data_IF_862964482884
#
_entry.id   IF_862964482884
#
_cell.length_a   1.000
_cell.length_b   1.000
_cell.length_c   1.000
_cell.angle_alpha   90.00
_cell.angle_beta   90.00
_cell.angle_gamma   90.00
#
_symmetry.space_group_name_H-M   'P 1'
#
loop_
_entity.id
_entity.type
_entity.pdbx_description
1 polymer ?
#
# COMPACT_ATOMS: atom_id res chain seq x y z
N UNK A 1 17.27 -9.15 -7.30
CA UNK A 1 15.50 -8.81 -7.40
C UNK A 1 14.95 -10.00 -8.07
N UNK A 2 15.51 -10.92 -9.07
CA UNK A 2 14.73 -11.78 -9.54
C UNK A 2 14.25 -13.13 -8.88
N UNK A 3 14.73 -13.06 -7.82
CA UNK A 3 14.83 -14.27 -6.73
C UNK A 3 13.60 -13.75 -5.87
N UNK A 4 13.18 -12.62 -5.32
CA UNK A 4 12.02 -12.29 -4.58
C UNK A 4 10.75 -12.41 -5.54
N UNK A 5 10.32 -12.05 -6.37
CA UNK A 5 9.78 -12.36 -7.07
C UNK A 5 9.06 -13.81 -7.67
N UNK A 6 10.09 -14.83 -7.57
CA UNK A 6 10.26 -16.54 -8.26
C UNK A 6 9.65 -16.56 -6.41
N UNK A 7 10.02 -16.38 -5.44
CA UNK A 7 9.59 -16.34 -3.90
C UNK A 7 8.13 -16.16 -3.76
N UNK A 8 7.27 -14.96 -4.42
CA UNK A 8 6.01 -14.61 -4.17
C UNK A 8 5.32 -15.33 -5.59
N UNK A 9 5.99 -15.51 -6.44
CA UNK A 9 5.51 -16.74 -7.34
C UNK A 9 4.80 -17.90 -6.53
N UNK A 10 5.72 -18.98 -6.11
CA UNK A 10 5.59 -20.12 -5.22
C UNK A 10 4.38 -19.98 -4.43
N UNK A 11 4.48 -18.85 -3.67
CA UNK A 11 3.56 -19.01 -2.85
C UNK A 11 2.03 -18.83 -3.40
N UNK A 12 1.95 -17.76 -3.90
CA UNK A 12 0.49 -17.46 -4.76
C UNK A 12 0.06 -19.15 -5.59
N UNK A 13 1.37 -19.90 -6.24
CA UNK A 13 0.63 -21.11 -6.21
C UNK A 13 0.24 -21.83 -5.58
N UNK A 14 1.23 -21.85 -4.32
CA UNK A 14 0.26 -22.19 -2.70
C UNK A 14 -0.97 -22.24 -2.55
N UNK A 15 -1.11 -20.69 -2.19
CA UNK A 15 -2.66 -20.22 -1.81
C UNK A 15 -3.44 -20.89 -2.86
N UNK A 16 -3.15 -20.63 -4.25
CA UNK A 16 -3.89 -21.18 -4.87
C UNK A 16 -4.52 -23.10 -4.96
N UNK A 17 -3.67 -23.21 -4.83
CA UNK A 17 -3.91 -24.91 -4.73
C UNK A 17 -4.48 -25.17 -3.20
N UNK A 18 -4.75 -24.64 -2.47
CA UNK A 18 -4.83 -24.14 -1.22
C UNK A 18 -6.80 -23.84 -1.24
N UNK A 19 -7.19 -23.27 -2.67
CA UNK A 19 -8.58 -23.03 -3.33
C UNK A 19 -8.97 -21.30 -3.04
N UNK A 20 -7.95 -20.70 -2.98
CA UNK A 20 -8.22 -19.35 -2.97
C UNK A 20 -8.17 -18.79 -4.45
N UNK A 21 -8.34 -17.45 -4.23
CA UNK A 21 -8.35 -17.15 -6.37
C UNK A 21 -7.12 -16.52 -6.62
N UNK A 22 -6.34 -16.79 -7.63
CA UNK A 22 -5.26 -16.34 -8.42
C UNK A 22 -4.73 -15.05 -7.98
N UNK A 23 -5.68 -13.97 -7.95
CA UNK A 23 -5.22 -12.68 -7.64
C UNK A 23 -5.44 -12.03 -6.36
N UNK A 24 -6.46 -12.81 -5.37
CA UNK A 24 -5.78 -12.74 -3.83
C UNK A 24 -4.85 -13.30 -3.57
N UNK A 25 -4.26 -14.41 -3.88
CA UNK A 25 -3.01 -15.24 -3.20
C UNK A 25 -1.65 -14.24 -3.97
N UNK A 26 -2.00 -13.59 -4.74
CA UNK A 26 -0.59 -12.65 -5.50
C UNK A 26 -0.71 -11.77 -4.35
N UNK A 27 -1.91 -10.88 -4.04
CA UNK A 27 -1.84 -9.72 -3.32
C UNK A 27 -1.25 -10.05 -1.64
N UNK A 28 -1.71 -11.31 -0.89
CA UNK A 28 -1.42 -11.69 0.14
C UNK A 28 0.18 -12.42 -0.15
N UNK A 29 0.45 -12.99 -0.82
CA UNK A 29 1.93 -13.00 -1.28
C UNK A 29 3.16 -12.12 -1.22
N UNK A 30 2.40 -10.78 -1.67
CA UNK A 30 3.06 -10.17 -1.51
C UNK A 30 3.39 -9.06 -0.10
N UNK A 31 1.79 -9.08 0.84
CA UNK A 31 1.82 -8.83 1.84
C UNK A 31 2.98 -9.74 3.20
N UNK A 32 2.50 -10.78 2.66
CA UNK A 32 3.52 -11.55 3.83
C UNK A 32 4.95 -11.67 3.24
N UNK A 33 5.32 -10.66 2.39
CA UNK A 33 6.92 -10.86 2.14
C UNK A 33 7.57 -12.15 2.37
N UNK A 34 7.02 -12.94 1.75
CA UNK A 34 7.55 -14.37 1.30
C UNK A 34 7.77 -14.97 2.18
N UNK A 35 6.98 -15.53 3.39
CA UNK A 35 6.06 -15.82 4.94
C UNK A 35 4.79 -16.69 4.28
N UNK A 36 5.26 -17.71 4.27
CA UNK A 36 3.88 -18.72 3.64
C UNK A 36 2.76 -18.80 4.89
N UNK A 37 3.12 -18.59 6.20
CA UNK A 37 2.69 -18.63 7.88
C UNK A 37 1.89 -17.59 7.63
N UNK A 38 2.17 -16.59 7.33
CA UNK A 38 1.56 -14.75 7.50
C UNK A 38 0.68 -14.80 6.27
N UNK A 39 0.94 -15.80 5.01
CA UNK A 39 0.18 -15.35 3.66
C UNK A 39 -0.87 -16.20 4.33
N UNK A 40 -1.09 -17.27 4.81
CA UNK A 40 -2.35 -18.07 5.44
C UNK A 40 -3.22 -17.35 6.20
N UNK A 41 -2.53 -16.36 7.49
CA UNK A 41 -2.88 -15.75 8.45
C UNK A 41 -3.47 -14.53 7.45
N UNK A 42 -3.55 -13.92 6.45
CA UNK A 42 -3.27 -12.92 5.96
C UNK A 42 -4.94 -13.31 5.55
N UNK A 43 -5.31 -14.47 4.82
CA UNK A 43 -5.96 -15.23 4.22
C UNK A 43 -7.56 -15.06 4.80
N UNK A 44 -7.25 -15.38 6.16
CA UNK A 44 -8.46 -15.52 7.11
C UNK A 44 -8.70 -14.18 7.99
N UNK A 45 -7.79 -13.29 7.71
CA UNK A 45 -7.70 -12.32 8.56
C UNK A 45 -8.97 -10.57 7.62
N UNK A 46 -10.57 -11.02 8.34
CA UNK A 46 -11.12 -10.03 7.56
C UNK A 46 -10.70 -8.41 7.97
N UNK A 47 -10.35 -8.21 9.04
CA UNK A 47 -10.06 -7.45 9.51
C UNK A 47 -8.54 -6.46 8.82
N UNK A 48 -8.36 -7.51 8.04
CA UNK A 48 -6.80 -7.01 7.24
C UNK A 48 -7.31 -6.45 5.73
N UNK A 49 -8.48 -7.35 5.34
CA UNK A 49 -9.49 -6.72 4.48
C UNK A 49 -10.15 -5.58 4.31
N UNK A 50 -10.65 -5.51 5.32
CA UNK A 50 -11.23 -3.82 5.43
C UNK A 50 -10.30 -3.19 5.57
N UNK A 51 -9.43 -3.06 6.58
CA UNK A 51 -8.35 -2.12 6.40
C UNK A 51 -7.73 -1.77 4.88
N UNK A 52 -7.36 -2.82 4.31
CA UNK A 52 -6.65 -2.73 3.29
C UNK A 52 -7.69 -1.92 1.91
N UNK A 53 -8.82 -2.11 2.14
CA UNK A 53 -9.75 -1.67 1.18
C UNK A 53 -10.32 0.01 1.69
N UNK A 54 -9.83 0.03 2.81
CA UNK A 54 -9.98 1.37 3.44
C UNK A 54 -9.28 2.65 3.01
N UNK A 55 -8.17 1.78 2.87
CA UNK A 55 -6.95 2.58 3.02
C UNK A 55 -6.56 3.11 1.40
N UNK A 56 -6.59 1.98 0.50
CA UNK A 56 -6.76 2.04 -0.91
C UNK A 56 -7.83 3.07 -1.48
N UNK A 57 -8.84 3.24 -0.78
CA UNK A 57 -9.93 4.12 -1.20
C UNK A 57 -9.87 5.43 -0.52
N UNK A 58 -9.14 5.26 0.73
CA UNK A 58 -8.03 6.95 1.10
C UNK A 58 -7.47 7.69 0.30
N UNK A 59 -6.27 6.41 0.00
CA UNK A 59 -5.10 6.95 -0.90
C UNK A 59 -5.72 7.59 -2.38
N UNK A 60 -6.74 6.50 -3.08
CA UNK A 60 -7.53 7.33 -4.38
C UNK A 60 -7.76 8.77 -4.80
N UNK A 61 -8.67 8.88 -3.25
CA UNK A 61 -9.27 10.34 -3.32
C UNK A 61 -8.29 11.55 -2.90
N UNK A 62 -7.00 11.10 -2.35
CA UNK A 62 -6.11 11.87 -1.34
C UNK A 62 -5.77 13.11 -1.79
N UNK A 63 -5.36 13.20 -3.38
CA UNK A 63 -4.57 14.16 -4.12
C UNK A 63 -5.83 15.46 -4.58
N UNK A 64 -7.25 14.53 -4.43
CA UNK A 64 -8.09 15.83 -4.82
C UNK A 64 -8.77 16.30 -3.46
N UNK A 65 -8.31 15.80 -1.92
CA UNK A 65 -8.88 16.95 -0.53
C UNK A 65 -8.31 17.28 -0.62
N UNK A 66 -9.35 18.58 0.34
CA UNK A 66 -9.01 19.81 0.65
C UNK A 66 -7.69 19.42 2.28
N UNK A 67 -6.70 20.76 2.38
CA UNK A 67 -6.51 20.60 3.68
C UNK A 67 -6.98 20.22 4.96
N UNK A 68 -8.01 20.89 4.79
CA UNK A 68 -8.74 20.26 6.16
C UNK A 68 -9.15 18.62 6.34
N UNK A 69 -9.73 18.50 4.77
CA UNK A 69 -9.85 17.02 4.79
C UNK A 69 -8.72 15.81 5.00
N UNK A 70 -7.80 16.62 4.91
CA UNK A 70 -6.25 15.16 5.20
C UNK A 70 -6.05 15.27 6.30
N UNK A 71 -6.28 16.74 7.16
CA UNK A 71 -6.40 16.39 8.87
C UNK A 71 -6.95 15.92 9.01
N UNK A 72 -8.13 15.58 8.94
CA UNK A 72 -9.84 14.40 9.25
C UNK A 72 -9.03 13.05 8.81
N UNK A 73 -8.08 13.21 8.18
CA UNK A 73 -7.92 11.47 7.25
C UNK A 73 -7.35 11.18 8.31
N UNK A 74 -6.12 12.00 8.95
CA UNK A 74 -5.18 11.74 9.87
C UNK A 74 -5.60 11.63 11.23
N UNK A 75 -6.64 11.98 11.76
CA UNK A 75 -7.78 11.42 12.99
C UNK A 75 -8.20 10.10 12.52
N UNK A 76 -8.68 9.95 11.45
CA UNK A 76 -9.14 8.57 11.42
C UNK A 76 -8.22 7.61 11.50
N UNK A 77 -6.68 7.71 11.02
CA UNK A 77 -6.16 7.00 10.96
C UNK A 77 -5.54 6.24 12.87
N UNK A 78 -5.62 6.97 13.11
CA UNK A 78 -5.71 6.81 14.67
C UNK A 78 -6.42 5.66 15.11
N UNK A 79 -7.31 5.26 14.47
CA UNK A 79 -7.74 3.85 14.81
C UNK A 79 -6.79 2.81 14.76
N UNK A 80 -6.19 2.81 13.47
CA UNK A 80 -4.87 1.56 13.23
C UNK A 80 -3.50 1.96 13.68
N UNK A 81 -3.18 3.12 15.00
CA UNK A 81 -2.29 3.00 15.55
C UNK A 81 -1.73 2.01 16.11
N UNK A 82 -2.38 0.88 16.69
CA UNK A 82 -2.24 -0.37 16.88
C UNK A 82 -1.84 -1.47 16.07
N UNK A 83 -2.06 -1.02 14.72
CA UNK A 83 -1.86 -2.25 13.41
C UNK A 83 -1.74 -1.46 12.58
N UNK A 84 0.17 -1.27 12.25
CA UNK A 84 0.80 -0.75 11.47
C UNK A 84 0.72 -1.11 9.76
N UNK A 85 0.01 -2.56 9.89
CA UNK A 85 -0.54 -3.04 8.86
C UNK A 85 -0.80 -1.88 7.26
N UNK A 86 -1.47 -0.68 7.86
CA UNK A 86 -1.87 0.00 6.86
C UNK A 86 -0.59 0.83 6.25
N UNK A 87 0.61 0.82 6.48
CA UNK A 87 1.55 1.70 5.91
C UNK A 87 2.13 0.35 5.02
N UNK A 88 2.32 -0.59 5.17
CA UNK A 88 2.97 -1.73 4.48
C UNK A 88 1.29 -2.06 3.00
N UNK A 89 0.41 -1.30 3.22
CA UNK A 89 -0.49 -1.04 2.05
C UNK A 89 -0.44 -0.04 1.16
N UNK A 90 -0.01 1.26 2.21
CA UNK A 90 0.48 2.56 1.48
C UNK A 90 1.88 2.69 0.58
N UNK A 91 2.81 0.87 1.05
CA UNK A 91 3.95 1.55 0.45
C UNK A 91 4.31 0.85 -0.77
N UNK A 92 3.34 -0.65 -1.02
CA UNK A 92 2.16 -1.22 -1.73
C UNK A 92 1.95 -0.15 -2.89
N UNK A 93 1.14 0.34 -2.75
CA UNK A 93 0.56 1.59 -3.29
C UNK A 93 1.64 2.11 -4.52
N UNK A 94 2.11 2.94 -3.18
CA UNK A 94 3.05 3.94 -4.07
C UNK A 94 4.28 3.13 -5.02
N UNK A 95 4.49 1.64 -4.46
CA UNK A 95 5.57 0.45 -5.48
C UNK A 95 4.76 0.62 -6.42
N UNK A 96 3.55 -0.03 -6.84
CA UNK A 96 2.73 -0.35 -7.68
C UNK A 96 2.40 0.86 -8.54
N UNK A 97 2.63 2.46 -8.01
CA UNK A 97 2.48 3.81 -9.05
C UNK A 97 3.77 3.41 -9.58
N UNK A 98 4.70 3.15 -9.47
CA UNK A 98 6.12 3.42 -9.47
C UNK A 98 6.79 2.73 -10.95
N UNK A 99 5.73 1.45 -10.49
CA UNK A 99 6.08 -0.12 -11.37
C UNK A 99 5.38 0.35 -12.52
N UNK A 100 3.42 0.57 -12.40
CA UNK A 100 3.52 1.20 -13.62
C UNK A 100 3.36 2.31 -14.35
N UNK A 101 4.52 3.59 -14.03
CA UNK A 101 5.23 4.28 -15.02
C UNK A 101 6.07 4.05 -15.26
N UNK A 102 7.22 3.29 -14.78
CA UNK A 102 8.59 2.85 -15.39
C UNK A 102 7.85 1.15 -16.39
N UNK A 103 6.96 0.00 -16.28
CA UNK A 103 6.84 -0.72 -16.77
C UNK A 103 5.21 -0.74 -17.69
N UNK A 104 4.24 0.13 -17.55
CA UNK A 104 3.14 0.36 -18.24
C UNK A 104 2.34 -1.08 -18.54
N UNK A 105 2.95 -2.30 -17.52
CA UNK A 105 2.68 -3.68 -18.01
C UNK A 105 2.20 -3.75 -16.43
N UNK A 106 0.33 -4.25 -16.65
CA UNK A 106 -0.10 -5.17 -15.49
C UNK A 106 0.09 -5.96 -14.80
N UNK A 107 0.99 -7.04 -15.30
CA UNK A 107 1.65 -8.24 -15.21
C UNK A 107 2.88 -7.71 -13.84
N UNK A 108 3.13 -6.78 -13.98
CA UNK A 108 3.66 -6.61 -12.64
C UNK A 108 3.71 -5.87 -11.21
N UNK A 109 2.10 -5.53 -11.56
CA UNK A 109 1.42 -4.84 -10.48
C UNK A 109 1.27 -5.82 -9.32
N UNK A 110 1.75 -5.44 -7.57
CA UNK A 110 0.89 -6.47 -7.34
C UNK A 110 -0.28 -6.42 -6.88
N UNK A 111 -1.20 -5.21 -6.50
CA UNK A 111 -2.87 -5.05 -6.42
C UNK A 111 -3.46 -4.90 -7.60
N UNK A 112 -3.46 -5.82 -8.21
CA UNK A 112 -4.09 -6.00 -9.92
C UNK A 112 -5.53 -5.75 -9.92
N UNK A 113 -6.17 -6.10 -8.71
CA UNK A 113 -7.97 -5.39 -8.34
C UNK A 113 -7.71 -4.13 -8.43
N UNK A 114 -7.05 -3.16 -8.30
CA UNK A 114 -6.56 -1.73 -8.66
C UNK A 114 -5.90 -1.36 -9.16
N UNK A 115 -5.57 -1.96 -10.50
CA UNK A 115 -4.98 -1.31 -11.60
C UNK A 115 -5.43 -0.24 -12.73
N UNK A 116 -6.80 -0.20 -12.49
CA UNK A 116 -7.33 1.09 -13.11
C UNK A 116 -6.93 2.07 -12.12
N UNK A 117 -7.53 2.19 -10.90
CA UNK A 117 -6.64 3.64 -10.30
C UNK A 117 -5.39 3.53 -10.05
N UNK A 118 -4.49 2.52 -10.16
CA UNK A 118 -2.97 2.60 -10.24
C UNK A 118 -2.71 3.42 -11.50
N UNK A 119 -2.98 2.99 -12.58
CA UNK A 119 -2.89 3.59 -13.99
C UNK A 119 -3.10 4.98 -13.86
N UNK A 120 -4.58 5.40 -13.08
CA UNK A 120 -4.50 6.75 -13.39
C UNK A 120 -3.79 7.59 -12.51
N UNK A 121 -3.79 6.79 -11.10
CA UNK A 121 -2.63 7.52 -10.02
C UNK A 121 -1.12 7.42 -10.83
N UNK A 122 -0.89 6.93 -11.75
CA UNK A 122 0.73 7.04 -12.07
C UNK A 122 1.33 7.53 -13.42
N UNK A 123 0.20 9.11 -13.42
CA UNK A 123 -0.06 9.68 -14.12
C UNK A 123 1.31 10.68 -13.77
N UNK A 124 1.26 11.00 -12.33
CA UNK A 124 1.94 12.12 -11.60
C UNK A 124 3.54 11.59 -11.78
N UNK A 125 4.30 13.04 -12.12
CA UNK A 125 5.52 12.49 -12.05
C UNK A 125 6.59 11.58 -11.31
N UNK A 126 7.41 10.58 -12.31
CA UNK A 126 8.21 9.61 -11.29
C UNK A 126 8.78 10.55 -9.91
N UNK A 127 9.44 11.60 -10.05
CA UNK A 127 10.10 12.05 -8.83
C UNK A 127 9.44 12.26 -7.73
N UNK A 128 7.80 12.63 -8.12
CA UNK A 128 6.94 12.82 -6.73
C UNK A 128 6.37 11.30 -6.29
N UNK A 129 6.10 10.84 -7.00
CA UNK A 129 6.03 9.39 -6.68
C UNK A 129 6.52 8.52 -5.63
N UNK A 130 8.21 9.57 -5.90
CA UNK A 130 9.16 9.05 -5.36
C UNK A 130 9.29 9.19 -3.88
N UNK A 131 8.94 10.34 -3.75
CA UNK A 131 8.76 11.30 -2.67
C UNK A 131 7.94 10.84 -1.94
N UNK A 132 6.53 10.62 -2.40
CA UNK A 132 5.80 9.99 -1.87
C UNK A 132 5.86 8.69 -0.72
N UNK A 133 6.23 7.60 -1.68
CA UNK A 133 6.84 6.40 -1.14
C UNK A 133 7.73 6.76 -0.03
N UNK A 134 8.25 7.42 -0.21
CA UNK A 134 9.99 7.85 0.52
C UNK A 134 8.99 8.69 1.72
N UNK A 135 8.14 9.17 1.81
CA UNK A 135 7.19 10.08 2.93
C UNK A 135 6.34 8.86 3.53
N UNK A 136 5.89 7.95 3.20
CA UNK A 136 5.21 6.48 3.95
C UNK A 136 6.68 6.03 4.48
N UNK A 137 7.89 5.77 4.14
CA UNK A 137 8.97 5.12 4.82
C UNK A 137 9.42 5.87 5.99
N UNK A 138 9.34 7.36 6.01
CA UNK A 138 9.62 8.10 7.18
C UNK A 138 8.57 8.02 7.78
N UNK A 139 7.45 8.03 7.94
CA UNK A 139 6.49 7.99 8.90
C UNK A 139 7.08 6.78 9.68
N UNK A 140 6.45 5.88 9.07
CA UNK A 140 7.09 4.45 9.90
C UNK A 140 8.29 4.20 10.85
N UNK A 141 9.61 5.07 10.57
CA UNK A 141 10.75 5.71 10.88
C UNK A 141 10.00 6.14 12.39
N UNK A 142 9.86 6.97 11.98
CA UNK A 142 9.41 8.06 12.78
C UNK A 142 8.79 7.24 14.20
N UNK A 143 7.52 6.07 13.70
CA UNK A 143 6.62 6.08 14.93
C UNK A 143 7.59 4.87 15.39
N UNK A 144 8.42 3.74 14.60
CA UNK A 144 9.58 3.50 15.56
C UNK A 144 10.11 3.80 16.74
N UNK A 145 10.54 5.32 16.11
CA UNK A 145 10.95 6.34 17.37
C UNK A 145 10.54 7.28 18.63
N UNK A 146 9.17 6.43 18.58
CA UNK A 146 8.00 6.69 19.27
C UNK A 146 7.85 8.28 19.06
N UNK A 147 7.69 8.89 18.11
CA UNK A 147 7.31 9.99 17.64
C UNK A 147 5.72 9.97 17.73
N UNK A 148 4.87 11.19 17.93
CA UNK A 148 3.93 11.29 18.02
C UNK A 148 2.74 10.80 16.71
N UNK A 149 1.76 9.94 16.94
CA UNK A 149 0.87 8.90 15.99
C UNK A 149 -0.32 10.15 14.99
N UNK A 150 -0.68 11.06 15.90
CA UNK A 150 -0.91 12.11 14.75
C UNK A 150 -0.53 13.14 13.99
N UNK A 151 0.45 13.19 15.16
CA UNK A 151 1.22 14.60 13.98
C UNK A 151 2.38 13.35 12.83
N UNK A 152 2.49 12.65 13.55
CA UNK A 152 3.22 11.90 12.39
C UNK A 152 2.57 11.50 10.77
N UNK A 153 1.33 11.13 11.25
CA UNK A 153 0.49 10.80 10.00
C UNK A 153 -0.13 12.37 9.66
N UNK A 154 -0.27 13.45 9.75
CA UNK A 154 -0.88 14.45 9.51
C UNK A 154 0.66 15.19 8.59
N UNK A 155 1.49 14.72 9.04
CA UNK A 155 2.75 15.57 7.86
C UNK A 155 2.99 14.32 6.97
N UNK A 156 2.82 13.21 7.17
CA UNK A 156 2.71 12.07 5.93
C UNK A 156 1.67 12.56 5.24
N UNK A 157 0.70 12.76 5.46
CA UNK A 157 -0.85 13.16 4.75
C UNK A 157 -0.18 14.26 3.36
N UNK A 158 0.22 15.51 4.05
CA UNK A 158 0.28 16.67 3.55
C UNK A 158 1.48 16.58 1.97
N UNK A 159 2.49 15.40 2.56
CA UNK A 159 3.58 14.91 1.68
C UNK A 159 2.78 13.82 0.69
N UNK A 160 1.50 13.60 0.95
CA UNK A 160 0.89 12.21 -0.12
C UNK A 160 0.20 13.02 -0.61
N UNK A 161 -0.70 14.05 -0.17
CA UNK A 161 -1.33 15.20 -0.79
C UNK A 161 -1.26 16.03 -2.30
N UNK A 162 0.52 15.77 -1.94
CA UNK A 162 0.97 16.76 -3.30
C UNK A 162 0.85 16.53 -4.52
N UNK A 163 0.09 17.27 -5.46
CA UNK A 163 0.27 16.55 -7.20
C UNK A 163 1.17 17.48 -8.24
N UNK A 164 1.86 17.22 -8.91
CA UNK A 164 2.88 18.09 -9.74
C UNK A 164 2.05 18.65 -10.52
N UNK A 165 2.14 19.75 -10.51
CA UNK A 165 1.28 21.25 -11.30
C UNK A 165 2.30 21.07 -12.45
#
# INVERSE_FOLDING_TARGET
SRGLGDVYKRQADYLMQAGHLAEESHILSAYAQGRIGQALELVEDEGFREMRQDILGKLEVLPSMSEGDAYLLAKDLEGYKNDLRFLDIMELWYRDLLTAKSLREEGYLIQRDKKDAIFRAAKEPAALLAKKAAAVRTARMRLAQNANFRLTMEVMLMDLKETGK
#
